data_IF_336076777847
#
_entry.id   IF_336076777847
#
_cell.length_a   1.000
_cell.length_b   1.000
_cell.length_c   1.000
_cell.angle_alpha   90.00
_cell.angle_beta   90.00
_cell.angle_gamma   90.00
#
_symmetry.space_group_name_H-M   'P 1'
#
loop_
_entity.id
_entity.type
_entity.pdbx_description
1 polymer ?
#
# COMPACT_ATOMS: atom_id res chain seq x y z
N UNK A 1 -15.90 -14.87 21.47
CA UNK A 1 -15.78 -16.39 21.39
C UNK A 1 -17.08 -17.34 20.81
N UNK A 2 -18.09 -16.86 21.83
CA UNK A 2 -19.31 -17.36 20.82
C UNK A 2 -20.03 -16.89 20.09
N UNK A 3 -19.76 -15.37 19.55
CA UNK A 3 -20.34 -15.12 18.39
C UNK A 3 -19.54 -15.82 17.13
N UNK A 4 -18.56 -16.13 17.04
CA UNK A 4 -18.12 -16.95 16.13
C UNK A 4 -18.37 -18.04 15.72
N UNK A 5 -19.22 -19.08 16.61
CA UNK A 5 -19.61 -20.43 16.60
C UNK A 5 -20.84 -20.32 15.55
N UNK A 6 -21.84 -18.92 15.68
CA UNK A 6 -23.24 -18.96 15.00
C UNK A 6 -22.49 -19.01 13.12
N UNK A 7 -21.62 -18.59 12.60
CA UNK A 7 -20.88 -18.19 11.43
C UNK A 7 -20.26 -19.75 10.91
N UNK A 8 -20.14 -20.50 11.44
CA UNK A 8 -19.27 -21.77 11.11
C UNK A 8 -20.40 -22.92 11.48
N UNK A 9 -20.77 -23.20 10.16
CA UNK A 9 -21.86 -24.06 10.59
C UNK A 9 -21.21 -25.44 11.46
N UNK A 10 -22.58 -26.45 12.25
CA UNK A 10 -22.11 -27.56 12.93
C UNK A 10 -21.48 -28.43 12.06
N UNK A 11 -20.43 -29.42 12.09
CA UNK A 11 -20.55 -30.41 11.20
C UNK A 11 -18.77 -30.79 10.46
N UNK A 12 -19.24 -31.14 9.73
CA UNK A 12 -17.79 -30.99 8.86
C UNK A 12 -16.68 -29.80 8.35
N UNK A 13 -17.41 -28.85 8.37
CA UNK A 13 -16.43 -27.71 8.06
C UNK A 13 -15.91 -27.14 8.79
N UNK A 14 -16.56 -27.45 10.26
CA UNK A 14 -15.32 -27.24 11.68
C UNK A 14 -14.33 -28.28 11.54
N UNK A 15 -14.87 -29.32 11.59
CA UNK A 15 -13.31 -30.65 11.59
C UNK A 15 -12.38 -30.46 10.87
N UNK A 16 -13.12 -29.85 9.49
CA UNK A 16 -11.84 -29.36 8.41
C UNK A 16 -11.10 -28.09 8.82
N UNK A 17 -11.55 -26.95 9.59
CA UNK A 17 -11.06 -26.08 10.06
C UNK A 17 -10.47 -26.46 11.29
N UNK A 18 -10.60 -27.13 11.54
CA UNK A 18 -9.94 -27.65 13.20
C UNK A 18 -8.05 -28.30 12.96
N UNK A 19 -8.32 -29.34 11.72
CA UNK A 19 -7.36 -29.94 11.20
C UNK A 19 -6.55 -29.13 10.53
N UNK A 20 -6.90 -28.12 9.48
CA UNK A 20 -6.00 -26.53 9.31
C UNK A 20 -5.73 -26.10 10.20
N UNK A 21 -6.06 -25.85 11.03
CA UNK A 21 -5.39 -25.13 12.38
C UNK A 21 -4.20 -26.12 12.81
N UNK A 22 -4.87 -27.28 13.44
CA UNK A 22 -3.98 -28.09 13.85
C UNK A 22 -2.44 -28.28 12.74
N UNK A 23 -2.86 -28.75 11.63
CA UNK A 23 -1.46 -28.39 10.62
C UNK A 23 -1.04 -27.46 10.07
N UNK A 24 -1.02 -26.45 10.55
CA UNK A 24 -0.48 -24.78 10.91
C UNK A 24 0.10 -24.82 11.89
N UNK A 25 -0.26 -25.00 13.04
CA UNK A 25 0.25 -25.15 14.38
C UNK A 25 1.36 -26.16 14.38
N UNK A 26 1.16 -27.48 14.01
CA UNK A 26 2.64 -28.46 14.00
C UNK A 26 3.24 -28.00 12.83
N UNK A 27 2.98 -27.25 11.73
CA UNK A 27 4.10 -27.01 10.95
C UNK A 27 4.87 -25.68 11.46
N UNK A 28 4.36 -25.04 12.64
CA UNK A 28 5.60 -24.30 13.65
C UNK A 28 6.09 -24.80 14.65
N UNK A 29 5.37 -25.98 15.13
CA UNK A 29 6.34 -26.65 16.39
C UNK A 29 7.08 -27.87 15.37
N UNK A 30 7.13 -28.16 14.46
CA UNK A 30 8.44 -29.22 13.30
C UNK A 30 9.57 -27.90 12.93
N UNK A 31 9.11 -26.96 13.09
CA UNK A 31 9.77 -25.51 12.33
C UNK A 31 11.11 -25.27 13.84
N UNK A 32 10.06 -25.53 14.91
CA UNK A 32 10.94 -24.71 16.34
C UNK A 32 11.74 -26.61 16.59
N UNK A 33 11.20 -27.56 16.63
CA UNK A 33 12.06 -28.93 16.75
C UNK A 33 13.70 -29.09 15.88
N UNK A 34 13.86 -28.76 14.55
CA UNK A 34 14.49 -28.71 13.87
C UNK A 34 15.77 -27.99 14.09
N UNK A 35 16.20 -27.79 15.19
CA UNK A 35 17.72 -27.77 15.57
C UNK A 35 17.82 -26.08 15.43
N UNK A 36 19.27 -25.31 16.06
CA UNK A 36 20.04 -24.01 16.45
C UNK A 36 20.29 -23.93 14.79
N UNK A 37 20.31 -24.65 13.70
CA UNK A 37 20.64 -24.17 12.13
C UNK A 37 19.94 -23.45 11.46
N UNK A 38 18.36 -24.61 11.64
CA UNK A 38 17.49 -23.65 10.83
C UNK A 38 16.70 -22.34 11.05
N UNK A 39 17.38 -21.98 12.61
CA UNK A 39 16.89 -20.84 12.72
C UNK A 39 17.75 -19.95 12.52
N UNK A 40 18.62 -20.23 12.36
CA UNK A 40 19.83 -19.32 12.00
C UNK A 40 20.10 -18.49 10.58
N UNK A 41 19.72 -20.17 9.88
CA UNK A 41 19.08 -19.67 8.41
C UNK A 41 17.97 -19.37 7.68
N UNK A 42 16.75 -19.07 8.73
CA UNK A 42 15.81 -18.44 8.76
C UNK A 42 15.57 -17.17 9.05
N UNK A 43 16.80 -17.08 10.21
CA UNK A 43 16.57 -15.56 11.17
C UNK A 43 17.47 -14.72 9.65
N UNK A 44 18.60 -15.09 8.94
CA UNK A 44 19.52 -14.62 7.42
C UNK A 44 18.68 -14.46 6.26
N UNK A 45 17.82 -15.16 6.29
CA UNK A 45 17.07 -15.32 5.39
C UNK A 45 15.63 -14.05 5.54
N UNK A 46 15.40 -13.98 6.69
CA UNK A 46 14.24 -12.79 7.22
C UNK A 46 14.92 -11.33 7.31
N UNK A 47 16.32 -11.36 7.42
CA UNK A 47 17.15 -10.02 7.56
C UNK A 47 17.19 -9.97 6.28
N UNK A 48 17.61 -11.18 5.13
CA UNK A 48 17.70 -10.52 3.72
C UNK A 48 16.46 -10.18 2.95
N UNK A 49 15.37 -10.73 3.42
CA UNK A 49 13.56 -9.98 2.85
C UNK A 49 13.72 -8.69 3.05
N UNK A 50 14.46 -8.16 4.59
CA UNK A 50 14.15 -7.29 4.96
C UNK A 50 14.83 -6.53 4.14
N UNK A 51 16.07 -6.64 4.07
CA UNK A 51 16.59 -5.38 3.10
C UNK A 51 16.27 -5.23 1.95
N UNK A 52 15.56 -6.44 1.17
CA UNK A 52 15.02 -6.39 -0.06
C UNK A 52 13.26 -5.79 0.05
N UNK A 53 13.13 -5.97 0.72
CA UNK A 53 11.58 -5.18 1.00
C UNK A 53 11.21 -3.42 1.04
N UNK A 54 10.93 -3.12 -0.11
CA UNK A 54 10.68 -1.70 0.03
C UNK A 54 9.38 -1.13 0.76
N UNK A 55 9.27 -0.34 1.49
CA UNK A 55 8.26 -0.07 2.38
C UNK A 55 7.45 1.04 1.86
N UNK A 56 5.82 1.06 1.59
CA UNK A 56 5.20 2.25 1.41
C UNK A 56 4.40 2.48 2.38
N UNK A 57 3.56 3.92 2.07
CA UNK A 57 2.93 4.33 2.82
C UNK A 57 1.39 4.81 2.22
N UNK A 58 0.27 4.51 2.58
CA UNK A 58 -1.11 4.48 1.75
C UNK A 58 -1.42 6.10 2.00
N UNK A 59 -1.32 7.39 0.90
CA UNK A 59 -2.08 7.81 1.54
C UNK A 59 -3.75 8.06 1.06
N UNK A 60 -4.73 7.38 1.71
CA UNK A 60 -6.05 7.10 0.91
C UNK A 60 -7.36 8.25 1.08
N UNK A 61 -6.99 9.36 2.00
CA UNK A 61 -7.84 10.10 2.39
C UNK A 61 -7.34 11.37 2.26
N UNK A 62 -8.34 12.52 2.66
CA UNK A 62 -8.05 13.83 2.57
C UNK A 62 -7.13 14.16 3.84
N UNK A 63 -7.35 13.62 4.59
CA UNK A 63 -6.78 13.64 6.25
C UNK A 63 -5.36 13.83 5.84
N UNK A 64 -4.98 12.30 5.99
CA UNK A 64 -3.54 11.92 5.61
C UNK A 64 -3.14 13.22 4.21
N UNK A 65 -3.77 13.23 3.29
CA UNK A 65 -3.19 14.33 2.58
C UNK A 65 -2.64 15.62 3.01
N UNK A 66 -3.46 16.04 3.96
CA UNK A 66 -3.21 17.44 4.98
C UNK A 66 -2.52 17.10 5.45
N UNK A 67 -2.46 16.36 6.22
CA UNK A 67 -1.42 15.64 7.43
C UNK A 67 0.31 15.86 6.36
N UNK A 68 0.51 14.88 5.92
CA UNK A 68 1.38 14.75 4.91
C UNK A 68 1.96 15.96 4.35
N UNK A 69 0.58 17.26 3.90
CA UNK A 69 1.36 18.07 3.33
C UNK A 69 1.96 19.48 4.50
N UNK A 70 1.29 19.09 5.75
CA UNK A 70 1.85 19.95 6.96
C UNK A 70 2.64 19.85 7.88
N UNK A 71 3.74 18.60 7.44
CA UNK A 71 4.55 18.52 8.15
C UNK A 71 5.60 17.43 7.56
N UNK A 72 7.04 17.75 8.29
CA UNK A 72 7.99 16.79 7.54
C UNK A 72 7.50 15.29 7.67
N UNK A 73 8.17 14.91 6.95
CA UNK A 73 7.92 13.49 6.46
C UNK A 73 7.55 12.21 7.82
N UNK A 74 9.31 12.80 8.30
CA UNK A 74 9.29 11.89 9.32
C UNK A 74 8.18 12.32 10.87
N UNK A 75 7.91 13.38 10.83
CA UNK A 75 6.78 13.78 12.07
C UNK A 75 5.43 13.23 11.49
N UNK A 76 5.42 13.22 10.00
CA UNK A 76 4.28 11.95 9.56
C UNK A 76 4.14 11.09 10.08
N UNK A 77 5.17 9.99 9.79
CA UNK A 77 5.25 8.96 10.07
C UNK A 77 5.04 8.01 11.71
N UNK A 78 6.14 9.60 12.43
CA UNK A 78 5.76 9.17 13.54
C UNK A 78 4.18 9.10 14.42
N UNK A 79 3.35 10.77 13.84
CA UNK A 79 1.81 10.30 13.82
C UNK A 79 1.20 9.11 13.89
N UNK A 80 1.88 9.16 11.74
CA UNK A 80 0.77 7.84 10.91
C UNK A 80 0.72 6.38 12.16
N UNK A 81 1.91 6.36 12.87
CA UNK A 81 2.22 5.11 13.53
C UNK A 81 1.48 5.35 14.91
N UNK A 82 1.38 6.59 15.31
CA UNK A 82 0.57 6.37 16.66
C UNK A 82 -0.53 6.74 16.30
N UNK A 83 -1.33 7.03 15.75
CA UNK A 83 -3.16 7.17 15.39
C UNK A 83 -3.37 5.79 15.35
N UNK A 84 -2.54 5.02 14.50
CA UNK A 84 -2.96 3.58 14.16
C UNK A 84 -2.59 2.44 15.14
N UNK A 85 -2.38 3.26 16.23
CA UNK A 85 -1.64 2.50 17.39
C UNK A 85 -0.99 1.24 17.49
N UNK A 86 0.18 1.42 16.27
CA UNK A 86 0.99 1.01 16.16
C UNK A 86 2.68 1.03 15.97
N UNK A 87 2.75 2.05 17.22
CA UNK A 87 4.37 3.08 17.56
C UNK A 87 5.61 1.93 17.39
N UNK A 88 5.00 1.38 18.14
CA UNK A 88 6.18 0.07 18.97
C UNK A 88 6.64 -1.31 17.42
N UNK A 89 5.44 -1.14 16.44
CA UNK A 89 5.71 -1.65 15.25
C UNK A 89 6.29 -0.72 14.16
N UNK A 90 6.01 1.15 14.29
CA UNK A 90 6.95 1.68 13.54
C UNK A 90 8.19 1.79 13.80
N UNK A 91 8.79 2.17 15.24
CA UNK A 91 10.15 2.08 15.43
C UNK A 91 11.00 0.65 14.82
N UNK A 92 10.41 0.00 14.49
CA UNK A 92 10.96 -1.60 13.83
C UNK A 92 10.94 -1.78 12.24
N UNK A 93 10.17 -1.02 11.57
CA UNK A 93 9.74 -1.21 10.09
C UNK A 93 11.15 -0.27 9.65
N UNK A 94 11.34 -0.53 8.02
CA UNK A 94 12.39 0.42 7.82
C UNK A 94 11.20 1.52 7.51
N UNK A 95 12.11 2.74 7.03
CA UNK A 95 12.11 4.27 6.90
C UNK A 95 10.84 3.80 4.94
N UNK A 96 9.59 4.30 5.42
CA UNK A 96 9.23 4.28 3.69
C UNK A 96 9.60 4.71 2.68
N UNK A 97 10.05 4.29 1.72
CA UNK A 97 10.52 5.23 0.76
C UNK A 97 9.78 5.23 -0.85
N UNK A 98 8.15 5.02 -1.04
CA UNK A 98 7.14 5.39 -1.62
C UNK A 98 6.36 5.60 -0.95
N UNK A 99 4.99 6.42 -1.39
CA UNK A 99 4.36 6.95 -1.02
C UNK A 99 3.42 6.14 -2.31
N UNK A 100 2.43 5.85 -1.52
CA UNK A 100 0.80 5.73 -2.72
C UNK A 100 -0.17 7.02 -2.38
N UNK A 101 -0.45 7.21 -3.61
CA UNK A 101 -1.57 8.52 -3.41
C UNK A 101 -2.86 8.44 -4.02
N UNK A 102 -4.21 8.55 -3.60
CA UNK A 102 -5.46 8.19 -4.06
C UNK A 102 -6.09 7.44 -3.04
N UNK A 103 -6.90 6.45 -3.60
CA UNK A 103 -8.03 5.71 -3.42
C UNK A 103 -8.70 4.56 -4.41
N UNK A 104 -8.09 3.29 -4.23
CA UNK A 104 -8.33 2.50 -5.00
C UNK A 104 -9.69 1.80 -4.81
N UNK A 105 -10.84 2.32 -4.17
CA UNK A 105 -12.03 2.01 -3.67
C UNK A 105 -13.15 3.02 -4.21
N UNK A 106 -12.67 4.37 -3.87
CA UNK A 106 -13.53 5.57 -3.97
C UNK A 106 -13.24 6.51 -4.20
N UNK A 107 -13.64 7.32 -5.54
CA UNK A 107 -12.95 8.59 -6.22
C UNK A 107 -13.46 9.62 -5.96
N UNK A 108 -14.44 9.40 -4.88
CA UNK A 108 -14.72 10.47 -3.50
C UNK A 108 -13.39 11.12 -2.69
N UNK A 109 -12.53 9.66 -2.53
CA UNK A 109 -11.44 10.14 -2.24
C UNK A 109 -10.15 10.72 -2.45
N UNK A 110 -10.21 10.63 -3.54
CA UNK A 110 -8.80 11.43 -4.57
C UNK A 110 -8.40 12.70 -4.39
N UNK A 111 -7.40 13.03 -4.21
CA UNK A 111 -7.19 14.29 -4.28
C UNK A 111 -7.68 15.17 -5.02
N UNK A 112 -7.64 16.40 -4.55
CA UNK A 112 -7.83 17.27 -5.45
C UNK A 112 -6.76 17.92 -6.75
N UNK A 113 -7.08 18.15 -7.56
CA UNK A 113 -5.50 17.96 -8.54
C UNK A 113 -4.40 19.21 -8.11
N UNK A 114 -4.38 20.08 -7.90
CA UNK A 114 -3.60 20.91 -7.04
C UNK A 114 -2.64 20.20 -5.67
N UNK A 115 -4.08 19.63 -4.98
CA UNK A 115 -3.18 19.31 -3.56
C UNK A 115 -2.42 17.61 -4.23
N UNK A 116 -3.10 16.98 -5.27
CA UNK A 116 -1.90 16.00 -5.97
C UNK A 116 -0.46 16.85 -5.85
N UNK A 117 -0.79 17.82 -6.46
CA UNK A 117 0.49 18.16 -7.35
C UNK A 117 1.72 18.42 -5.98
N UNK A 118 0.84 19.37 -5.07
CA UNK A 118 1.55 19.82 -4.16
C UNK A 118 2.80 18.59 -3.46
N UNK A 119 1.93 17.33 -3.77
CA UNK A 119 2.17 16.09 -2.56
C UNK A 119 3.37 15.48 -3.80
N UNK A 120 2.99 15.58 -4.92
CA UNK A 120 4.32 15.26 -5.89
C UNK A 120 5.70 15.75 -5.14
N UNK A 121 5.59 17.11 -5.27
CA UNK A 121 6.83 17.90 -5.00
C UNK A 121 7.25 18.14 -3.58
N UNK A 122 6.20 17.84 -2.86
CA UNK A 122 6.63 17.36 -1.49
C UNK A 122 7.53 15.79 -1.43
N UNK A 123 6.95 14.86 -2.22
CA UNK A 123 8.12 13.46 -2.15
C UNK A 123 8.89 13.78 -2.52
N UNK A 124 9.24 14.65 -3.86
CA UNK A 124 10.28 14.74 -4.49
C UNK A 124 11.35 15.14 -3.94
N UNK A 125 10.96 16.72 -3.44
CA UNK A 125 12.07 16.97 -2.28
C UNK A 125 12.44 15.80 -0.66
N UNK A 126 11.00 15.29 -0.46
CA UNK A 126 12.29 14.39 0.43
C UNK A 126 12.46 12.85 0.28
N UNK A 127 13.01 12.75 -1.56
CA UNK A 127 13.14 11.52 -1.95
C UNK A 127 12.26 10.18 -2.25
N UNK A 128 10.87 10.41 -1.75
CA UNK A 128 10.20 9.20 -1.90
C UNK A 128 9.96 9.24 -2.98
N UNK A 129 9.65 7.99 -3.51
CA UNK A 129 8.68 7.34 -4.92
C UNK A 129 7.34 7.75 -4.94
N UNK A 130 6.57 7.59 -5.67
CA UNK A 130 4.72 8.13 -5.90
C UNK A 130 4.37 6.88 -6.62
N UNK A 131 3.21 6.36 -6.27
CA UNK A 131 2.35 5.82 -7.45
C UNK A 131 1.05 6.44 -6.84
N UNK A 132 0.44 6.65 -8.03
CA UNK A 132 -0.71 7.08 -7.99
C UNK A 132 -2.07 6.37 -8.18
N UNK A 133 -3.22 6.14 -7.28
CA UNK A 133 -3.67 4.64 -7.26
C UNK A 133 -5.16 5.77 -7.45
N UNK A 134 -5.62 4.98 -8.60
CA UNK A 134 -7.19 5.13 -8.94
C UNK A 134 -8.25 4.10 -8.68
N UNK A 135 -9.74 4.46 -8.44
CA UNK A 135 -10.40 3.81 -7.96
C UNK A 135 -11.19 3.12 -9.71
N UNK A 136 -11.92 2.24 -9.82
CA UNK A 136 -12.95 1.74 -10.82
C UNK A 136 -13.28 3.81 -11.52
N UNK A 137 -13.03 3.50 -12.52
CA UNK A 137 -13.15 4.04 -13.66
C UNK A 137 -14.95 4.26 -14.10
N UNK A 138 -16.19 5.13 -13.80
CA UNK A 138 -17.46 5.48 -14.30
C UNK A 138 -17.25 5.92 -15.43
N UNK A 139 -18.33 5.55 -16.54
CA UNK A 139 -18.39 6.64 -17.36
C UNK A 139 -18.19 8.04 -17.10
N UNK A 140 -18.72 8.87 -16.28
CA UNK A 140 -18.69 10.06 -16.35
C UNK A 140 -17.13 10.68 -15.81
N UNK A 141 -16.51 9.46 -15.39
CA UNK A 141 -15.23 10.08 -14.83
C UNK A 141 -13.91 9.98 -15.98
N UNK A 142 -14.40 9.09 -17.07
CA UNK A 142 -13.26 8.60 -18.18
C UNK A 142 -12.91 10.36 -18.40
N UNK A 143 -13.18 11.20 -18.98
CA UNK A 143 -12.96 12.71 -19.66
C UNK A 143 -12.38 13.43 -18.47
N UNK A 144 -12.50 13.34 -17.73
CA UNK A 144 -11.74 14.00 -16.29
C UNK A 144 -10.35 13.38 -16.16
N UNK A 145 -10.71 12.08 -15.60
CA UNK A 145 -9.28 11.05 -15.61
C UNK A 145 -8.35 11.28 -16.92
N UNK A 146 -8.96 11.17 -17.98
CA UNK A 146 -8.09 11.16 -19.53
C UNK A 146 -7.39 12.87 -19.32
N UNK A 147 -7.78 14.17 -19.09
CA UNK A 147 -7.68 15.03 -18.70
C UNK A 147 -6.19 15.50 -17.86
N UNK A 148 -6.85 14.59 -16.55
CA UNK A 148 -5.31 14.19 -15.32
C UNK A 148 -4.12 13.69 -15.63
N UNK A 149 -4.52 12.69 -16.89
CA UNK A 149 -3.49 11.71 -17.40
C UNK A 149 -2.58 12.49 -17.82
N UNK A 150 -3.19 13.69 -19.29
CA UNK A 150 -2.31 14.45 -19.80
C UNK A 150 -1.76 15.55 -19.28
N UNK A 151 -1.78 15.58 -17.97
CA UNK A 151 -1.15 16.95 -17.52
C UNK A 151 -0.60 16.03 -16.63
N UNK A 152 -0.48 14.59 -15.89
CA UNK A 152 0.45 14.02 -15.20
C UNK A 152 1.23 13.55 -16.27
N UNK A 153 1.25 13.41 -17.31
CA UNK A 153 2.25 13.11 -18.39
C UNK A 153 2.96 14.19 -18.17
N UNK A 154 2.67 15.13 -19.10
CA UNK A 154 3.10 17.20 -19.25
C UNK A 154 4.01 16.82 -17.46
N UNK A 155 3.79 16.90 -16.80
CA UNK A 155 4.53 16.84 -15.71
C UNK A 155 5.84 16.38 -15.29
N UNK A 156 5.24 15.06 -16.00
CA UNK A 156 6.65 13.80 -15.73
C UNK A 156 7.40 14.21 -17.20
N UNK A 157 6.88 14.75 -18.24
CA UNK A 157 8.00 14.90 -19.11
C UNK A 157 8.86 15.96 -18.43
N UNK A 158 8.31 17.33 -18.18
CA UNK A 158 9.14 18.57 -18.12
C UNK A 158 9.51 18.04 -16.71
N UNK A 159 9.62 17.32 -16.28
CA UNK A 159 11.04 16.78 -15.04
C UNK A 159 11.74 15.57 -15.34
N UNK A 160 11.68 15.30 -16.21
CA UNK A 160 12.41 13.88 -16.75
C UNK A 160 12.44 12.44 -15.99
N UNK A 161 11.29 12.57 -15.44
CA UNK A 161 10.77 11.34 -14.46
C UNK A 161 9.72 10.78 -14.71
N UNK A 162 9.80 9.74 -14.05
CA UNK A 162 8.26 8.56 -14.85
C UNK A 162 7.56 8.30 -13.41
N UNK A 163 6.01 8.16 -13.42
CA UNK A 163 5.41 8.47 -12.52
C UNK A 163 4.35 7.01 -12.70
N UNK A 164 4.64 5.71 -11.19
CA UNK A 164 3.70 5.02 -11.43
C UNK A 164 2.42 4.79 -11.07
N UNK A 165 1.28 4.01 -11.64
CA UNK A 165 0.18 4.45 -12.14
C UNK A 165 -0.49 2.89 -11.36
N UNK A 166 -0.96 2.69 -10.31
CA UNK A 166 -1.90 1.66 -10.17
C UNK A 166 -3.20 1.83 -10.80
N UNK A 167 -3.40 0.58 -11.66
CA UNK A 167 -5.00 0.31 -12.42
C UNK A 167 -5.77 -0.37 -11.61
N UNK A 168 -6.87 -0.47 -11.06
CA UNK A 168 -7.68 -1.25 -11.16
C UNK A 168 -8.68 -1.88 -11.84
N UNK A 169 -9.33 -0.92 -13.12
CA UNK A 169 -9.83 -1.21 -13.65
C UNK A 169 -9.51 -1.03 -15.65
N UNK A 170 -9.67 -1.87 -16.41
CA UNK A 170 -9.45 -2.15 -17.71
C UNK A 170 -9.55 -0.68 -18.38
N UNK A 171 -10.40 0.54 -17.48
CA UNK A 171 -11.00 1.39 -18.67
C UNK A 171 -9.91 1.70 -17.98
N UNK A 172 -9.43 2.33 -17.10
CA UNK A 172 -7.91 2.76 -17.11
C UNK A 172 -6.77 2.70 -17.75
N UNK A 173 -6.68 0.91 -17.80
CA UNK A 173 -5.75 0.56 -18.28
C UNK A 173 -5.56 0.65 -19.78
N UNK A 174 -7.00 0.96 -20.67
CA UNK A 174 -7.29 1.59 -21.81
C UNK A 174 -6.30 2.74 -22.24
N UNK A 175 -6.95 3.22 -21.20
CA UNK A 175 -6.43 4.99 -21.42
C UNK A 175 -4.62 4.91 -21.22
N UNK A 176 -4.22 4.42 -20.30
CA UNK A 176 -3.09 4.57 -20.35
C UNK A 176 -2.32 3.70 -21.51
N UNK A 177 -2.79 2.24 -22.26
CA UNK A 177 -2.23 1.80 -22.95
C UNK A 177 -2.22 2.56 -24.32
N UNK A 178 -3.11 4.01 -24.85
CA UNK A 178 -3.27 4.88 -25.72
C UNK A 178 -2.15 5.70 -25.48
N UNK A 179 -1.42 6.04 -24.74
CA UNK A 179 -0.42 6.63 -24.41
C UNK A 179 0.96 5.84 -23.93
N UNK A 180 2.30 6.69 -25.60
CA UNK A 180 3.01 5.92 -25.47
C UNK A 180 4.04 6.08 -24.81
N UNK A 181 3.95 7.13 -23.58
CA UNK A 181 5.38 7.66 -22.94
C UNK A 181 4.99 6.99 -21.47
N UNK A 182 4.25 5.86 -20.85
CA UNK A 182 4.30 5.70 -19.84
C UNK A 182 4.84 4.09 -19.60
#
# INVERSE_FOLDING_TARGET
IEQKKEWFGEGEDRARLETRIENQSGIRENCIAAGDFELKEYKEYKEQERKNTEVAVELDRPELYERYLSMKFRDFMDWYWNVNGAKELGKRMPVPERIYVGNAFCHLLFPEKRQLFEIFKKAESEGLAVTVTFSYLREFMLKPVEKLLDELEEWCRNRETFLEIAANDWGLLELLRARKEW
#
